data_IF_570301856174
#
_entry.id   IF_570301856174
#
_cell.length_a   1.000
_cell.length_b   1.000
_cell.length_c   1.000
_cell.angle_alpha   90.00
_cell.angle_beta   90.00
_cell.angle_gamma   90.00
#
_symmetry.space_group_name_H-M   'P 1'
#
loop_
_entity.id
_entity.type
_entity.pdbx_description
1 polymer ?
#
# COMPACT_ATOMS: atom_id res chain seq x y z
N UNK A 1 -51.29 -5.64 -18.02
CA UNK A 1 -50.10 -5.85 -19.49
C UNK A 1 -50.28 -7.11 -20.31
N UNK A 2 -51.68 -7.02 -21.14
CA UNK A 2 -51.39 -7.94 -22.50
C UNK A 2 -50.83 -7.49 -23.39
N UNK A 3 -49.80 -8.44 -23.67
CA UNK A 3 -49.66 -8.37 -25.19
C UNK A 3 -49.15 -9.39 -25.96
N UNK A 4 -49.91 -10.19 -26.64
CA UNK A 4 -49.42 -11.28 -27.43
C UNK A 4 -49.32 -10.95 -29.06
N UNK A 5 -48.26 -12.15 -29.76
CA UNK A 5 -47.41 -12.21 -30.69
C UNK A 5 -47.14 -13.20 -31.02
N UNK A 6 -46.90 -13.78 -32.52
CA UNK A 6 -48.23 -13.84 -33.72
C UNK A 6 -47.63 -15.24 -34.08
N UNK A 7 -48.41 -16.19 -35.17
CA UNK A 7 -48.47 -17.14 -36.13
C UNK A 7 -48.19 -16.13 -36.91
N UNK A 8 -47.94 -16.50 -38.10
CA UNK A 8 -48.11 -16.30 -39.40
C UNK A 8 -46.82 -16.85 -40.75
N UNK A 9 -47.01 -17.33 -41.28
CA UNK A 9 -47.38 -17.60 -42.83
C UNK A 9 -46.64 -17.27 -43.58
N UNK A 10 -45.84 -18.31 -44.37
CA UNK A 10 -45.25 -17.77 -45.99
C UNK A 10 -45.77 -18.51 -46.68
N UNK A 11 -47.16 -19.41 -47.04
CA UNK A 11 -46.99 -20.24 -48.40
C UNK A 11 -48.06 -19.56 -49.34
N UNK A 12 -47.58 -18.49 -50.31
CA UNK A 12 -47.60 -17.85 -51.45
C UNK A 12 -47.47 -17.80 -52.78
N UNK A 13 -48.54 -18.03 -53.22
CA UNK A 13 -48.86 -18.63 -54.86
C UNK A 13 -48.15 -17.76 -55.63
N UNK A 14 -48.69 -17.99 -56.99
CA UNK A 14 -48.89 -17.40 -58.75
C UNK A 14 -47.56 -16.52 -59.24
N UNK A 15 -47.43 -16.37 -60.41
CA UNK A 15 -47.43 -17.07 -61.51
C UNK A 15 -47.01 -16.49 -62.76
N UNK A 16 -46.73 -17.29 -64.25
CA UNK A 16 -46.42 -16.95 -65.46
C UNK A 16 -44.67 -16.71 -65.92
N UNK A 17 -45.28 -17.29 -67.48
CA UNK A 17 -45.91 -17.96 -68.16
C UNK A 17 -44.68 -18.35 -69.16
N UNK A 18 -44.75 -19.71 -70.14
CA UNK A 18 -44.45 -19.49 -71.64
C UNK A 18 -43.00 -19.55 -72.48
N UNK A 19 -42.23 -20.15 -73.20
CA UNK A 19 -43.14 -21.28 -74.46
C UNK A 19 -41.79 -22.12 -74.78
N UNK A 20 -42.09 -23.53 -75.02
CA UNK A 20 -41.16 -23.84 -76.39
C UNK A 20 -39.65 -24.85 -76.00
N UNK A 21 -39.65 -25.78 -76.57
CA UNK A 21 -40.20 -26.75 -77.31
C UNK A 21 -39.91 -28.30 -77.68
N UNK A 22 -40.11 -29.66 -77.83
CA UNK A 22 -39.80 -30.83 -78.41
C UNK A 22 -38.82 -31.57 -78.03
N UNK A 23 -39.03 -32.69 -77.55
CA UNK A 23 -39.95 -33.69 -78.20
C UNK A 23 -38.83 -35.29 -77.70
N UNK A 24 -39.98 -35.83 -77.14
CA UNK A 24 -40.03 -37.44 -76.72
C UNK A 24 -40.62 -38.47 -77.69
N UNK A 25 -39.61 -39.46 -77.75
CA UNK A 25 -40.30 -40.44 -78.58
C UNK A 25 -39.71 -42.16 -78.21
N UNK A 26 -40.37 -42.62 -77.41
CA UNK A 26 -40.79 -44.08 -76.83
C UNK A 26 -41.05 -44.79 -78.17
N UNK A 27 -40.47 -46.09 -78.75
CA UNK A 27 -40.96 -46.67 -80.17
C UNK A 27 -41.91 -47.74 -79.10
N UNK A 28 -42.83 -47.53 -79.68
CA UNK A 28 -43.67 -48.99 -79.36
C UNK A 28 -43.61 -50.18 -80.24
N UNK A 29 -43.85 -51.52 -79.55
CA UNK A 29 -43.77 -52.51 -80.45
C UNK A 29 -44.95 -52.51 -81.76
N UNK A 30 -44.26 -53.41 -82.68
CA UNK A 30 -44.92 -53.27 -83.73
C UNK A 30 -44.55 -54.80 -84.72
N UNK A 31 -45.62 -55.57 -85.03
CA UNK A 31 -45.60 -56.75 -85.61
C UNK A 31 -46.00 -56.48 -86.49
N UNK A 32 -45.48 -57.49 -87.50
CA UNK A 32 -45.22 -57.80 -88.90
C UNK A 32 -45.15 -59.22 -89.52
N UNK A 33 -45.53 -60.07 -89.48
CA UNK A 33 -46.10 -60.91 -90.33
C UNK A 33 -44.77 -61.27 -91.41
N UNK A 34 -44.24 -62.52 -91.74
CA UNK A 34 -44.49 -63.10 -92.32
C UNK A 34 -44.95 -63.16 -93.83
N UNK A 35 -43.92 -63.12 -94.48
CA UNK A 35 -43.91 -63.54 -96.33
C UNK A 35 -42.72 -63.47 -97.05
N UNK A 36 -41.94 -64.88 -96.49
CA UNK A 36 -40.80 -65.41 -97.84
C UNK A 36 -41.81 -66.46 -98.98
N UNK A 37 -42.26 -65.76 -99.77
CA UNK A 37 -42.37 -66.17 -101.05
C UNK A 37 -40.84 -67.22 -101.44
N UNK A 38 -41.45 -68.50 -101.85
CA UNK A 38 -40.75 -69.25 -102.81
C UNK A 38 -39.77 -69.48 -103.59
N UNK A 39 -38.46 -69.38 -103.56
CA UNK A 39 -37.18 -68.83 -104.38
C UNK A 39 -36.97 -69.58 -105.72
N UNK A 40 -37.77 -70.76 -105.85
CA UNK A 40 -36.99 -71.82 -106.74
C UNK A 40 -38.33 -72.68 -108.21
N UNK A 41 -39.21 -71.43 -108.09
CA UNK A 41 -40.18 -71.22 -109.77
C UNK A 41 -39.43 -71.03 -110.82
N UNK A 42 -38.88 -72.86 -111.66
CA UNK A 42 -38.63 -72.94 -112.86
C UNK A 42 -39.15 -72.93 -113.60
N UNK A 43 -40.01 -71.96 -114.49
CA UNK A 43 -40.97 -71.69 -115.51
C UNK A 43 -40.32 -71.10 -117.06
N UNK A 44 -39.63 -71.73 -117.48
CA UNK A 44 -38.92 -71.71 -119.06
C UNK A 44 -40.00 -70.83 -119.80
N UNK A 45 -39.56 -69.65 -119.82
CA UNK A 45 -40.03 -68.73 -120.88
C UNK A 45 -38.97 -68.41 -122.03
N UNK A 46 -39.60 -68.76 -122.94
CA UNK A 46 -38.51 -68.67 -124.54
C UNK A 46 -38.16 -67.09 -124.71
N UNK A 47 -36.55 -66.79 -125.11
CA UNK A 47 -36.02 -65.75 -125.58
C UNK A 47 -36.50 -65.14 -126.68
N UNK A 48 -36.48 -63.71 -126.39
CA UNK A 48 -36.81 -63.28 -127.88
C UNK A 48 -35.07 -62.68 -127.52
N UNK A 49 -34.37 -62.95 -128.95
CA UNK A 49 -33.07 -61.95 -129.05
C UNK A 49 -33.80 -61.18 -129.52
N UNK A 50 -33.33 -59.91 -128.79
CA UNK A 50 -33.27 -58.57 -129.33
C UNK A 50 -31.94 -58.63 -128.96
N UNK A 51 -31.61 -57.37 -130.91
CA UNK A 51 -29.61 -57.65 -130.52
C UNK A 51 -29.07 -56.31 -129.22
N UNK A 52 -28.63 -56.38 -128.65
CA UNK A 52 -28.60 -55.26 -127.54
C UNK A 52 -27.55 -55.23 -128.08
N UNK A 53 -27.82 -53.61 -128.25
CA UNK A 53 -26.95 -52.05 -129.26
C UNK A 53 -25.52 -52.50 -127.76
N UNK A 54 -24.67 -52.17 -128.35
CA UNK A 54 -23.03 -52.52 -128.17
C UNK A 54 -23.06 -51.53 -126.92
N UNK A 55 -23.52 -50.61 -125.86
CA UNK A 55 -23.45 -49.43 -125.65
C UNK A 55 -24.18 -50.17 -123.92
N UNK A 56 -25.10 -51.37 -124.36
CA UNK A 56 -26.51 -51.75 -123.08
C UNK A 56 -24.98 -52.81 -122.51
N UNK A 57 -24.79 -53.98 -123.76
CA UNK A 57 -23.38 -54.84 -123.12
C UNK A 57 -22.68 -54.15 -122.64
N UNK A 58 -22.40 -53.14 -122.40
CA UNK A 58 -20.49 -52.22 -122.02
C UNK A 58 -21.29 -52.08 -120.61
N UNK A 59 -22.41 -51.78 -120.67
CA UNK A 59 -22.70 -51.15 -119.34
C UNK A 59 -23.18 -52.30 -118.05
N UNK A 60 -23.67 -53.08 -118.79
CA UNK A 60 -23.86 -53.98 -117.58
C UNK A 60 -22.39 -55.13 -117.53
N UNK A 61 -21.35 -55.16 -118.33
CA UNK A 61 -20.07 -55.12 -117.79
C UNK A 61 -19.63 -54.31 -116.82
N UNK A 62 -19.71 -52.82 -116.98
CA UNK A 62 -19.08 -52.01 -115.63
C UNK A 62 -19.66 -52.64 -114.37
N UNK A 63 -21.25 -52.61 -114.76
CA UNK A 63 -22.38 -52.62 -113.50
C UNK A 63 -21.69 -53.77 -112.93
N UNK A 64 -21.35 -54.83 -113.94
CA UNK A 64 -20.65 -56.29 -112.89
C UNK A 64 -19.49 -56.09 -112.32
N UNK A 65 -18.72 -55.93 -112.97
CA UNK A 65 -17.42 -54.92 -112.21
C UNK A 65 -17.53 -54.36 -111.31
N UNK A 66 -18.15 -53.03 -111.20
CA UNK A 66 -18.48 -52.61 -110.11
C UNK A 66 -18.82 -53.39 -108.73
N UNK A 67 -19.98 -54.48 -109.11
CA UNK A 67 -19.88 -55.20 -108.28
C UNK A 67 -19.81 -56.16 -107.77
N UNK A 68 -18.72 -56.92 -108.50
CA UNK A 68 -18.07 -57.37 -108.38
C UNK A 68 -16.70 -56.97 -107.15
N UNK A 69 -16.24 -55.45 -107.56
CA UNK A 69 -15.06 -54.49 -107.06
C UNK A 69 -15.74 -54.44 -105.71
N UNK A 70 -16.92 -54.17 -105.61
CA UNK A 70 -17.47 -53.64 -103.97
C UNK A 70 -17.57 -55.47 -103.13
N UNK A 71 -18.12 -56.30 -103.51
CA UNK A 71 -18.33 -57.27 -103.08
C UNK A 71 -17.02 -57.76 -102.45
N UNK A 72 -15.95 -57.52 -103.12
CA UNK A 72 -14.20 -57.79 -103.15
C UNK A 72 -14.10 -56.81 -101.92
N UNK A 73 -14.31 -55.43 -101.68
CA UNK A 73 -14.07 -54.74 -100.95
C UNK A 73 -15.10 -54.71 -99.35
N UNK A 74 -16.06 -55.43 -99.52
CA UNK A 74 -17.05 -55.79 -98.55
C UNK A 74 -16.48 -57.25 -97.78
N UNK A 75 -15.78 -58.48 -98.77
CA UNK A 75 -15.29 -58.64 -98.33
C UNK A 75 -13.72 -58.57 -97.81
N UNK A 76 -12.91 -57.90 -97.84
CA UNK A 76 -11.61 -57.51 -97.15
C UNK A 76 -12.27 -57.32 -95.87
N UNK A 77 -13.05 -55.77 -95.80
CA UNK A 77 -13.95 -55.31 -94.48
C UNK A 77 -14.28 -56.18 -93.66
N UNK A 78 -15.19 -57.28 -94.29
CA UNK A 78 -15.40 -58.39 -92.94
C UNK A 78 -14.75 -59.37 -92.97
N UNK A 79 -13.63 -59.77 -93.06
CA UNK A 79 -12.39 -60.02 -92.94
C UNK A 79 -11.40 -59.34 -92.12
N UNK A 80 -11.43 -58.38 -91.98
CA UNK A 80 -10.93 -57.41 -91.02
C UNK A 80 -11.39 -57.59 -89.58
N UNK A 81 -12.87 -57.33 -89.95
CA UNK A 81 -14.02 -57.47 -88.70
C UNK A 81 -13.94 -58.64 -87.79
N UNK A 82 -13.81 -59.84 -88.76
CA UNK A 82 -13.45 -61.08 -88.45
C UNK A 82 -12.24 -61.40 -87.37
N UNK A 83 -10.69 -60.82 -87.86
CA UNK A 83 -9.62 -60.86 -87.24
C UNK A 83 -9.68 -60.36 -85.72
N UNK A 84 -10.36 -58.97 -85.93
CA UNK A 84 -10.49 -58.18 -84.92
C UNK A 84 -11.18 -58.85 -83.68
N UNK A 85 -12.51 -59.29 -84.43
CA UNK A 85 -13.54 -60.33 -83.39
C UNK A 85 -12.61 -61.41 -82.72
N UNK A 86 -11.29 -62.08 -83.45
CA UNK A 86 -10.16 -63.22 -83.18
C UNK A 86 -9.92 -62.50 -81.93
N UNK A 87 -9.26 -61.70 -82.18
CA UNK A 87 -8.04 -61.07 -81.44
C UNK A 87 -9.03 -60.66 -80.11
N UNK A 88 -10.16 -60.32 -79.96
CA UNK A 88 -10.68 -59.83 -79.05
C UNK A 88 -11.41 -61.11 -78.18
N UNK A 89 -11.86 -61.99 -78.41
CA UNK A 89 -11.75 -63.00 -77.83
C UNK A 89 -10.77 -63.96 -77.49
N UNK A 90 -9.93 -63.70 -78.43
CA UNK A 90 -8.20 -63.98 -77.50
C UNK A 90 -7.81 -63.63 -76.34
N UNK A 91 -8.46 -62.07 -76.06
CA UNK A 91 -8.06 -61.53 -74.56
C UNK A 91 -9.24 -61.59 -73.61
N UNK A 92 -10.14 -61.87 -73.88
CA UNK A 92 -11.25 -62.54 -72.92
C UNK A 92 -10.96 -63.74 -72.24
N UNK A 93 -10.58 -64.80 -73.73
CA UNK A 93 -10.25 -65.75 -72.77
C UNK A 93 -8.97 -65.67 -71.52
N UNK A 94 -8.06 -64.95 -72.16
CA UNK A 94 -6.19 -64.82 -71.23
C UNK A 94 -6.99 -64.32 -69.97
N UNK A 95 -7.85 -63.16 -69.97
CA UNK A 95 -8.39 -62.49 -69.35
C UNK A 95 -9.35 -63.81 -67.82
N UNK A 96 -10.41 -64.43 -68.37
CA UNK A 96 -10.86 -66.11 -67.99
C UNK A 96 -10.08 -66.62 -67.50
N UNK A 97 -9.15 -66.88 -67.66
CA UNK A 97 -7.79 -68.35 -68.02
C UNK A 97 -6.80 -67.22 -66.22
N UNK A 98 -7.15 -65.87 -66.24
CA UNK A 98 -6.00 -65.36 -65.38
C UNK A 98 -6.66 -65.20 -63.71
N UNK A 99 -8.17 -64.92 -64.18
CA UNK A 99 -8.84 -64.91 -62.94
C UNK A 99 -9.22 -66.51 -61.91
N UNK A 100 -9.28 -65.81 -60.34
CA UNK A 100 -9.08 -66.80 -59.77
C UNK A 100 -11.10 -67.33 -59.76
N UNK A 101 -11.95 -66.92 -60.14
CA UNK A 101 -12.92 -67.51 -59.94
C UNK A 101 -13.55 -68.82 -60.82
N UNK A 102 -12.58 -69.18 -61.82
CA UNK A 102 -13.18 -70.45 -62.60
C UNK A 102 -11.82 -71.65 -62.36
N UNK A 103 -12.59 -72.57 -61.41
CA UNK A 103 -11.77 -73.63 -60.69
C UNK A 103 -10.63 -74.43 -62.02
N UNK A 104 -9.56 -74.10 -61.15
CA UNK A 104 -8.35 -75.09 -62.41
C UNK A 104 -8.91 -76.21 -62.96
N UNK A 105 -8.71 -76.40 -64.25
CA UNK A 105 -9.06 -77.37 -65.06
C UNK A 105 -10.65 -77.85 -65.86
N UNK A 106 -11.50 -76.51 -65.42
CA UNK A 106 -12.91 -77.22 -66.29
C UNK A 106 -12.73 -75.54 -67.18
N UNK A 107 -13.56 -75.51 -67.86
CA UNK A 107 -13.95 -74.85 -68.78
C UNK A 107 -15.21 -73.30 -68.39
N UNK A 108 -15.09 -72.61 -68.17
CA UNK A 108 -15.93 -71.88 -67.56
C UNK A 108 -17.52 -72.29 -68.10
N UNK A 109 -18.59 -72.71 -67.99
CA UNK A 109 -19.83 -72.85 -68.35
C UNK A 109 -20.54 -70.99 -68.61
N UNK A 110 -20.97 -70.77 -69.54
CA UNK A 110 -21.37 -69.11 -69.82
C UNK A 110 -22.63 -68.72 -68.57
N UNK A 111 -23.79 -70.11 -68.20
CA UNK A 111 -24.37 -69.94 -67.05
C UNK A 111 -23.25 -69.22 -65.46
N UNK A 112 -22.14 -69.64 -65.19
CA UNK A 112 -21.87 -69.64 -64.31
C UNK A 112 -21.02 -68.27 -64.32
N UNK A 113 -20.70 -67.99 -65.56
CA UNK A 113 -20.11 -66.82 -65.42
C UNK A 113 -20.99 -65.29 -65.50
N UNK A 114 -22.30 -65.80 -65.98
CA UNK A 114 -23.28 -64.61 -66.17
C UNK A 114 -24.26 -64.74 -64.54
N UNK A 115 -24.03 -65.64 -63.57
CA UNK A 115 -24.40 -65.69 -62.55
C UNK A 115 -23.11 -65.12 -61.52
N UNK A 116 -21.73 -65.42 -61.83
CA UNK A 116 -20.86 -64.60 -60.66
C UNK A 116 -20.81 -62.77 -61.57
N UNK A 117 -21.35 -62.59 -62.62
CA UNK A 117 -21.03 -61.36 -62.89
C UNK A 117 -22.48 -60.57 -62.52
N UNK A 118 -23.77 -61.08 -61.90
CA UNK A 118 -24.87 -60.75 -61.55
C UNK A 118 -24.61 -60.97 -60.48
N UNK A 119 -23.71 -61.66 -59.30
CA UNK A 119 -23.49 -60.94 -58.14
C UNK A 119 -22.83 -60.11 -57.78
N UNK A 120 -21.65 -60.04 -58.82
CA UNK A 120 -20.99 -58.99 -58.36
C UNK A 120 -21.96 -57.84 -58.75
N UNK A 121 -21.79 -57.66 -59.49
CA UNK A 121 -23.25 -56.82 -59.96
C UNK A 121 -24.13 -55.94 -58.81
N UNK A 122 -24.53 -57.30 -58.01
CA UNK A 122 -25.37 -57.25 -56.86
C UNK A 122 -24.66 -56.89 -55.46
N UNK A 123 -23.74 -57.18 -55.61
CA UNK A 123 -22.15 -56.63 -54.50
C UNK A 123 -22.30 -55.51 -54.66
N UNK A 124 -21.96 -54.98 -55.66
CA UNK A 124 -21.34 -53.52 -55.95
C UNK A 124 -22.33 -52.60 -55.83
N UNK A 125 -23.87 -52.92 -55.82
CA UNK A 125 -24.94 -52.21 -55.85
C UNK A 125 -25.25 -52.14 -53.98
N UNK A 126 -24.90 -53.20 -53.64
CA UNK A 126 -24.94 -53.19 -51.80
C UNK A 126 -24.20 -52.36 -51.09
N UNK A 127 -22.81 -52.70 -51.50
CA UNK A 127 -22.07 -51.69 -51.37
C UNK A 127 -21.70 -50.18 -51.35
N UNK A 128 -22.03 -49.67 -52.19
CA UNK A 128 -22.82 -48.77 -53.23
C UNK A 128 -23.74 -48.00 -51.78
N UNK A 129 -24.52 -48.75 -52.03
CA UNK A 129 -26.23 -48.38 -50.74
C UNK A 129 -25.25 -48.06 -49.31
N UNK A 130 -24.61 -48.97 -48.86
CA UNK A 130 -24.07 -49.03 -47.52
C UNK A 130 -22.93 -47.58 -47.94
N UNK A 131 -22.12 -47.46 -48.58
CA UNK A 131 -21.21 -46.37 -48.31
C UNK A 131 -22.29 -45.13 -48.26
N UNK A 132 -23.42 -44.73 -49.40
CA UNK A 132 -23.93 -43.65 -49.11
C UNK A 132 -24.94 -43.85 -47.44
N UNK A 133 -25.09 -44.78 -46.94
CA UNK A 133 -25.88 -44.85 -45.57
C UNK A 133 -24.67 -44.49 -44.63
N UNK A 134 -23.55 -45.12 -45.31
CA UNK A 134 -22.19 -44.52 -43.71
C UNK A 134 -22.19 -43.44 -44.00
N UNK A 135 -21.94 -42.32 -45.06
CA UNK A 135 -21.98 -40.65 -45.10
C UNK A 135 -22.66 -40.13 -44.87
N UNK A 136 -24.30 -40.64 -45.19
CA UNK A 136 -25.39 -40.45 -44.33
C UNK A 136 -25.24 -39.99 -42.71
N UNK A 137 -25.12 -41.36 -42.37
CA UNK A 137 -24.24 -40.98 -40.57
C UNK A 137 -23.44 -40.27 -40.33
N UNK A 138 -21.94 -40.42 -40.89
CA UNK A 138 -21.02 -39.47 -40.70
C UNK A 138 -21.85 -37.89 -40.78
N UNK A 139 -22.31 -37.81 -42.21
CA UNK A 139 -22.57 -36.22 -42.36
C UNK A 139 -23.48 -35.48 -40.86
N UNK A 140 -24.59 -36.79 -40.31
CA UNK A 140 -25.64 -36.87 -38.98
C UNK A 140 -24.41 -36.53 -37.66
N UNK A 141 -23.34 -37.38 -37.56
CA UNK A 141 -22.55 -36.87 -36.65
C UNK A 141 -21.88 -36.15 -36.53
N UNK A 142 -21.33 -35.42 -37.44
CA UNK A 142 -20.50 -34.30 -37.68
C UNK A 142 -21.36 -33.14 -37.35
N UNK A 143 -23.09 -33.07 -37.38
CA UNK A 143 -24.06 -32.07 -36.84
C UNK A 143 -24.15 -32.04 -35.60
N UNK A 144 -24.46 -33.30 -35.07
CA UNK A 144 -24.70 -33.33 -33.78
C UNK A 144 -23.08 -33.46 -33.14
N UNK A 145 -22.21 -33.55 -33.12
CA UNK A 145 -21.01 -33.47 -32.32
C UNK A 145 -20.70 -31.48 -32.78
N UNK A 146 -21.08 -31.07 -33.61
CA UNK A 146 -21.50 -29.34 -33.58
C UNK A 146 -21.72 -28.76 -32.83
N UNK A 147 -23.48 -29.64 -32.30
CA UNK A 147 -24.46 -29.10 -31.64
C UNK A 147 -24.02 -29.10 -30.19
N UNK A 148 -23.45 -30.51 -30.08
CA UNK A 148 -22.60 -30.78 -28.42
C UNK A 148 -21.32 -29.74 -28.50
N UNK A 149 -21.08 -29.34 -28.98
CA UNK A 149 -19.80 -28.38 -28.80
C UNK A 149 -20.32 -27.02 -28.63
N UNK A 150 -21.65 -26.40 -29.30
CA UNK A 150 -22.28 -25.22 -29.06
C UNK A 150 -22.81 -25.38 -27.35
N UNK A 151 -23.33 -27.00 -27.36
CA UNK A 151 -24.18 -26.88 -25.81
C UNK A 151 -23.21 -26.60 -24.57
N UNK A 152 -22.03 -27.54 -24.70
CA UNK A 152 -21.41 -27.20 -23.85
C UNK A 152 -20.31 -25.31 -23.70
N UNK A 153 -20.16 -25.13 -25.29
CA UNK A 153 -19.72 -23.66 -25.27
C UNK A 153 -21.36 -22.77 -24.11
N UNK A 154 -22.33 -22.96 -24.70
CA UNK A 154 -23.33 -22.02 -23.80
C UNK A 154 -22.90 -22.38 -22.47
N UNK A 155 -23.27 -23.62 -22.06
CA UNK A 155 -22.89 -24.18 -20.67
C UNK A 155 -22.07 -23.53 -20.09
N UNK A 156 -20.91 -23.14 -20.26
CA UNK A 156 -19.77 -22.71 -20.34
C UNK A 156 -19.81 -21.48 -19.62
N UNK A 157 -20.50 -20.63 -20.45
CA UNK A 157 -20.84 -19.22 -20.15
C UNK A 157 -22.09 -19.24 -19.21
N UNK A 158 -22.63 -19.95 -19.18
CA UNK A 158 -24.21 -19.98 -18.00
C UNK A 158 -23.12 -19.85 -16.95
N UNK A 159 -22.20 -21.23 -16.10
CA UNK A 159 -21.23 -21.50 -15.14
C UNK A 159 -20.81 -20.34 -14.91
N UNK A 160 -19.56 -19.49 -16.05
CA UNK A 160 -19.09 -18.14 -15.62
C UNK A 160 -19.87 -17.19 -15.35
N UNK A 161 -20.96 -16.75 -15.74
CA UNK A 161 -22.04 -15.99 -15.38
C UNK A 161 -22.67 -16.20 -14.10
N UNK A 162 -23.06 -17.43 -13.62
CA UNK A 162 -23.68 -17.79 -12.47
C UNK A 162 -21.93 -17.45 -11.19
N UNK A 163 -21.26 -17.81 -11.85
CA UNK A 163 -20.24 -17.96 -11.30
C UNK A 163 -19.81 -16.55 -10.92
N UNK A 164 -20.05 -15.64 -11.69
CA UNK A 164 -20.01 -14.14 -11.34
C UNK A 164 -21.40 -13.66 -10.40
N UNK A 165 -22.21 -14.24 -10.45
CA UNK A 165 -22.88 -13.90 -9.42
C UNK A 165 -23.26 -14.04 -7.98
N UNK A 166 -22.18 -15.41 -7.91
CA UNK A 166 -21.95 -16.09 -6.73
C UNK A 166 -21.35 -15.42 -6.03
N UNK A 167 -20.11 -15.03 -6.82
CA UNK A 167 -19.49 -13.75 -6.20
C UNK A 167 -20.48 -12.53 -5.37
N UNK A 168 -20.72 -12.86 -3.98
CA UNK A 168 -21.44 -11.65 -3.53
C UNK A 168 -21.00 -10.28 -3.50
N UNK A 169 -21.83 -9.64 -4.22
CA UNK A 169 -21.63 -8.24 -4.66
C UNK A 169 -21.31 -7.15 -3.55
N UNK A 170 -21.95 -7.76 -2.34
CA UNK A 170 -21.78 -7.37 -0.88
C UNK A 170 -21.77 -8.36 0.13
N UNK A 171 -21.19 -7.90 0.89
CA UNK A 171 -21.51 -8.77 2.74
C UNK A 171 -22.56 -8.95 3.32
N UNK A 172 -23.73 -8.37 2.50
CA UNK A 172 -25.19 -8.73 3.25
C UNK A 172 -25.73 -9.71 2.62
N UNK A 173 -25.24 -10.48 1.12
CA UNK A 173 -26.16 -11.72 0.46
C UNK A 173 -25.22 -12.77 1.48
N UNK A 174 -24.07 -12.39 1.88
CA UNK A 174 -23.26 -13.30 3.15
C UNK A 174 -23.34 -13.30 4.04
N UNK A 175 -24.40 -12.25 4.55
CA UNK A 175 -25.50 -12.72 5.82
C UNK A 175 -26.35 -13.46 6.18
N UNK A 176 -27.13 -13.20 4.45
CA UNK A 176 -28.42 -13.93 4.36
C UNK A 176 -28.83 -15.45 3.92
N UNK A 177 -27.25 -15.82 3.43
CA UNK A 177 -27.19 -17.32 3.21
C UNK A 177 -26.33 -18.09 4.35
N UNK A 178 -26.54 -17.26 5.35
CA UNK A 178 -25.68 -17.70 7.13
C UNK A 178 -27.33 -18.05 7.49
N UNK A 179 -27.90 -19.30 8.09
CA UNK A 179 -28.73 -19.48 8.93
C UNK A 179 -28.61 -18.15 9.87
N UNK A 180 -30.09 -17.28 10.00
CA UNK A 180 -30.19 -16.12 10.85
C UNK A 180 -29.52 -16.64 12.16
N UNK A 181 -29.86 -17.81 12.81
CA UNK A 181 -29.46 -18.13 14.29
C UNK A 181 -27.71 -18.56 14.27
N UNK A 182 -27.29 -19.18 13.03
CA UNK A 182 -25.82 -18.78 12.96
C UNK A 182 -25.26 -17.13 13.13
N UNK A 183 -25.61 -16.58 12.35
CA UNK A 183 -25.20 -15.39 12.01
C UNK A 183 -25.41 -14.71 13.33
N UNK A 184 -26.69 -14.66 13.91
CA UNK A 184 -26.69 -14.27 15.43
C UNK A 184 -25.57 -14.37 16.39
N UNK A 185 -25.38 -15.97 16.52
CA UNK A 185 -24.01 -16.74 17.26
C UNK A 185 -22.62 -15.95 16.69
N UNK A 186 -22.77 -15.68 15.41
CA UNK A 186 -21.23 -15.10 15.06
C UNK A 186 -21.07 -13.90 15.50
N UNK A 187 -22.10 -12.83 14.96
CA UNK A 187 -22.17 -11.79 15.90
C UNK A 187 -22.11 -11.57 17.10
N UNK A 188 -22.77 -12.26 17.93
CA UNK A 188 -22.48 -11.98 19.23
C UNK A 188 -20.91 -12.59 19.74
N UNK A 189 -20.40 -13.69 19.05
CA UNK A 189 -18.90 -14.05 19.13
C UNK A 189 -18.26 -12.90 19.06
N UNK A 190 -18.37 -11.88 17.70
CA UNK A 190 -17.39 -10.95 17.29
C UNK A 190 -17.63 -10.23 18.09
N UNK A 191 -18.56 -9.76 19.13
CA UNK A 191 -18.85 -8.68 19.90
C UNK A 191 -18.14 -8.97 21.09
N UNK A 192 -18.58 -10.19 21.44
CA UNK A 192 -17.58 -10.63 22.78
C UNK A 192 -16.27 -10.88 22.27
N UNK A 193 -15.77 -11.02 21.52
CA UNK A 193 -13.97 -10.91 21.09
C UNK A 193 -13.70 -9.18 21.21
N UNK A 194 -14.47 -8.51 20.27
CA UNK A 194 -13.95 -6.62 20.45
C UNK A 194 -14.01 -6.52 21.94
N UNK A 195 -15.56 -6.88 22.66
CA UNK A 195 -15.09 -6.42 24.16
C UNK A 195 -14.24 -6.79 24.66
N UNK A 196 -13.73 -8.27 25.09
CA UNK A 196 -12.58 -8.86 25.39
C UNK A 196 -11.27 -8.78 25.01
N UNK A 197 -11.54 -7.69 23.99
CA UNK A 197 -9.80 -7.43 23.05
C UNK A 197 -10.03 -6.07 23.75
N UNK A 198 -10.66 -5.02 23.49
CA UNK A 198 -11.01 -3.79 24.53
C UNK A 198 -10.57 -3.94 26.16
N UNK A 199 -11.24 -5.20 27.00
CA UNK A 199 -11.06 -5.14 28.32
C UNK A 199 -9.20 -5.68 28.45
N UNK A 200 -8.96 -6.39 27.61
CA UNK A 200 -7.27 -6.95 27.97
C UNK A 200 -6.58 -5.65 27.09
N UNK A 201 -6.89 -4.47 26.63
CA UNK A 201 -6.30 -3.00 26.49
C UNK A 201 -6.25 -2.34 27.58
N UNK A 202 -7.31 -2.20 27.92
CA UNK A 202 -7.77 -1.29 29.10
C UNK A 202 -7.03 -1.49 30.42
N UNK A 203 -6.56 -3.16 31.06
CA UNK A 203 -6.30 -3.92 31.78
C UNK A 203 -4.32 -3.67 31.46
N UNK A 204 -4.59 -4.20 29.91
CA UNK A 204 -2.83 -2.94 29.84
C UNK A 204 -2.29 -1.99 29.89
N UNK A 205 -2.95 -1.30 29.53
CA UNK A 205 -3.39 0.17 30.18
C UNK A 205 -3.09 0.71 31.66
N UNK A 206 -3.82 0.24 31.96
CA UNK A 206 -3.83 0.08 33.59
C UNK A 206 -2.65 -0.54 34.17
N UNK A 207 -2.41 -1.29 34.12
CA UNK A 207 -1.01 -2.17 33.72
C UNK A 207 0.15 -1.36 33.93
N UNK A 208 0.29 -0.35 32.71
CA UNK A 208 1.24 0.60 32.29
C UNK A 208 1.42 1.68 33.13
N UNK A 209 -0.04 2.40 33.30
CA UNK A 209 -0.05 3.66 34.37
C UNK A 209 0.00 2.79 36.12
N UNK A 210 -0.24 1.66 36.20
CA UNK A 210 0.34 1.71 37.83
C UNK A 210 1.25 1.00 37.81
N UNK A 211 1.97 0.56 36.99
CA UNK A 211 3.26 0.08 36.72
C UNK A 211 4.49 1.18 36.17
N UNK A 212 4.53 2.08 37.34
CA UNK A 212 5.41 3.08 37.16
C UNK A 212 6.97 2.58 37.08
N UNK A 213 7.03 2.24 36.18
CA UNK A 213 8.86 1.29 36.23
C UNK A 213 9.54 2.68 36.19
N UNK A 214 10.90 2.81 36.63
CA UNK A 214 11.66 3.61 36.66
C UNK A 214 12.72 3.98 35.84
N UNK A 215 12.79 2.68 34.65
CA UNK A 215 13.06 2.69 33.38
C UNK A 215 12.34 3.21 32.19
N UNK A 216 11.12 3.27 32.59
CA UNK A 216 10.30 3.64 32.17
C UNK A 216 10.26 5.09 31.31
N UNK A 217 9.73 5.87 29.80
CA UNK A 217 9.84 7.08 29.67
C UNK A 217 9.48 8.25 30.82
N UNK A 218 8.42 8.15 30.99
CA UNK A 218 7.33 8.81 32.18
C UNK A 218 8.43 8.62 33.46
N UNK A 219 9.05 7.22 33.93
CA UNK A 219 9.59 7.16 35.12
C UNK A 219 10.49 7.86 35.33
N UNK A 220 11.73 7.74 34.13
CA UNK A 220 12.67 8.57 33.87
C UNK A 220 12.81 10.15 33.97
N UNK A 221 11.80 10.35 33.48
CA UNK A 221 11.35 12.23 33.57
C UNK A 221 10.88 12.04 34.93
N UNK A 222 10.05 11.52 35.70
CA UNK A 222 9.78 12.10 37.26
C UNK A 222 10.80 11.85 38.10
N UNK A 223 11.92 10.58 38.09
CA UNK A 223 13.26 10.50 38.54
C UNK A 223 14.23 11.70 38.43
N UNK A 224 14.32 11.56 36.65
CA UNK A 224 14.91 13.37 36.79
C UNK A 224 14.58 14.44 37.67
N UNK A 225 13.36 14.73 37.52
CA UNK A 225 12.37 15.81 38.39
C UNK A 225 12.94 15.58 39.74
N UNK A 226 12.67 14.56 40.37
CA UNK A 226 12.92 14.20 41.83
C UNK A 226 14.21 14.98 41.97
N UNK A 227 15.39 14.22 40.87
CA UNK A 227 16.78 14.18 41.49
C UNK A 227 16.76 16.23 41.51
N UNK A 228 16.54 16.70 39.81
CA UNK A 228 16.83 18.30 40.20
C UNK A 228 16.07 19.03 41.60
N UNK A 229 14.79 18.51 42.05
CA UNK A 229 14.61 18.98 42.71
C UNK A 229 14.70 19.00 44.38
N UNK A 230 15.52 17.29 44.37
CA UNK A 230 16.81 17.55 45.39
C UNK A 230 17.89 18.17 45.49
N UNK A 231 18.34 18.05 44.46
CA UNK A 231 19.76 19.77 44.37
C UNK A 231 18.98 20.59 44.59
N UNK A 232 18.08 21.25 43.76
CA UNK A 232 17.61 22.67 44.34
C UNK A 232 17.21 22.99 45.50
N UNK A 233 17.04 21.41 46.51
CA UNK A 233 16.87 21.96 47.39
C UNK A 233 18.07 22.24 48.93
N UNK A 234 19.25 20.99 47.98
CA UNK A 234 20.35 21.20 48.84
C UNK A 234 20.86 22.81 48.53
N UNK A 235 20.74 22.93 47.53
CA UNK A 235 21.23 24.34 47.11
C UNK A 235 20.47 25.87 47.57
N UNK A 236 19.26 25.61 48.00
CA UNK A 236 18.49 26.56 48.93
C UNK A 236 18.64 26.21 49.95
N UNK A 237 19.04 24.97 50.79
CA UNK A 237 19.25 25.06 52.23
C UNK A 237 21.26 25.31 52.41
N UNK A 238 21.76 25.31 51.42
CA UNK A 238 22.95 26.22 51.07
C UNK A 238 23.35 27.20 51.44
N UNK A 239 22.81 28.02 50.78
CA UNK A 239 22.55 29.39 50.23
C UNK A 239 21.87 30.15 51.16
N UNK A 240 20.81 29.33 52.10
CA UNK A 240 20.58 29.74 53.48
C UNK A 240 21.38 29.91 54.63
N UNK A 241 22.30 28.85 54.99
CA UNK A 241 22.95 28.33 55.42
C UNK A 241 24.61 29.25 55.41
N UNK A 242 24.89 29.33 54.33
CA UNK A 242 26.07 30.45 53.71
C UNK A 242 25.48 31.86 54.32
N UNK A 243 24.36 32.76 53.67
CA UNK A 243 23.93 33.52 53.71
C UNK A 243 23.79 33.81 55.38
N UNK A 244 22.99 32.93 56.06
CA UNK A 244 23.41 33.31 57.59
C UNK A 244 24.57 33.43 58.61
N UNK A 245 25.50 32.37 58.09
CA UNK A 245 27.07 32.08 58.52
C UNK A 245 27.81 33.40 57.98
N UNK A 246 27.50 34.29 56.94
CA UNK A 246 27.81 35.53 56.53
C UNK A 246 27.49 36.73 57.62
N UNK A 247 25.97 36.94 57.34
CA UNK A 247 25.62 37.82 58.17
C UNK A 247 26.34 37.67 59.38
N UNK A 248 26.03 36.72 60.37
CA UNK A 248 27.30 36.55 61.46
C UNK A 248 28.51 36.42 61.73
N UNK A 249 29.23 36.50 60.86
CA UNK A 249 30.76 36.58 60.29
C UNK A 249 30.60 37.98 60.40
N UNK A 250 29.78 39.12 59.44
CA UNK A 250 29.92 40.64 59.44
C UNK A 250 29.76 41.28 61.05
N UNK A 251 28.32 40.39 61.61
CA UNK A 251 28.31 41.18 62.80
C UNK A 251 29.23 40.68 63.81
N UNK A 252 29.91 39.77 64.08
CA UNK A 252 31.52 39.70 64.80
C UNK A 252 32.31 40.37 64.44
N UNK A 253 32.23 40.84 63.04
CA UNK A 253 33.52 41.92 62.86
C UNK A 253 33.86 43.18 63.57
N UNK A 254 32.13 43.40 63.05
CA UNK A 254 31.99 44.53 63.77
C UNK A 254 31.74 44.88 64.98
N UNK A 255 31.15 43.90 65.73
CA UNK A 255 31.53 43.45 67.18
C UNK A 255 32.95 43.63 67.25
N UNK A 256 33.62 43.01 67.36
CA UNK A 256 35.53 43.13 67.32
C UNK A 256 35.85 44.26 67.08
N UNK A 257 35.48 45.33 66.11
CA UNK A 257 35.37 46.52 66.09
C UNK A 257 35.28 47.71 66.84
N UNK A 258 34.05 47.72 67.58
CA UNK A 258 33.41 48.28 68.22
C UNK A 258 33.86 48.30 69.46
N UNK A 259 34.85 46.84 70.13
CA UNK A 259 35.22 46.52 71.18
C UNK A 259 37.29 46.83 71.49
N UNK A 260 37.38 46.72 70.05
CA UNK A 260 38.57 47.30 69.66
C UNK A 260 39.02 49.54 69.88
N UNK A 261 37.53 49.88 69.62
CA UNK A 261 37.34 50.81 70.05
C UNK A 261 37.29 51.37 71.44
N UNK A 262 36.11 50.80 72.25
CA UNK A 262 35.93 51.41 73.64
C UNK A 262 37.05 50.78 74.12
N UNK A 263 38.06 50.04 73.69
CA UNK A 263 39.28 49.27 74.93
C UNK A 263 40.20 51.16 74.56
N UNK A 264 40.38 51.22 73.10
CA UNK A 264 41.13 52.23 72.52
C UNK A 264 40.60 53.69 73.91
N UNK A 265 39.36 53.87 73.92
CA UNK A 265 38.59 54.96 74.67
C UNK A 265 38.86 54.80 76.10
N UNK A 266 38.86 53.59 76.68
CA UNK A 266 39.20 53.30 78.10
C UNK A 266 40.95 53.80 78.19
N UNK A 267 41.91 53.22 77.32
CA UNK A 267 43.36 53.61 77.66
C UNK A 267 43.31 54.91 77.44
N UNK A 268 42.38 55.44 76.18
CA UNK A 268 42.50 56.95 76.23
C UNK A 268 42.54 57.80 77.50
N UNK A 269 41.26 57.52 78.35
CA UNK A 269 40.78 57.98 79.63
C UNK A 269 42.07 57.66 80.49
N UNK A 270 42.43 56.71 80.72
CA UNK A 270 43.45 56.07 81.95
C UNK A 270 44.40 57.29 81.98
N UNK A 271 45.12 56.95 80.19
CA UNK A 271 46.20 58.15 80.06
C UNK A 271 45.45 59.72 81.10
N UNK A 272 44.48 60.45 80.26
CA UNK A 272 44.09 61.45 80.98
C UNK A 272 43.84 61.78 82.26
N UNK A 273 43.70 60.42 83.42
CA UNK A 273 43.63 60.00 84.45
C UNK A 273 44.90 59.98 85.37
N UNK A 274 45.50 59.52 84.63
CA UNK A 274 47.40 59.60 84.95
C UNK A 274 47.89 60.76 85.17
N UNK A 275 47.57 62.22 83.67
CA UNK A 275 47.85 63.13 83.66
C UNK A 275 47.59 64.22 84.47
N UNK A 276 45.95 63.89 84.81
CA UNK A 276 45.47 64.31 85.73
C UNK A 276 46.10 64.64 87.13
N UNK A 277 46.16 62.71 87.47
CA UNK A 277 46.87 62.62 88.59
C UNK A 277 48.01 63.06 89.03
N UNK A 278 49.10 63.17 87.76
CA UNK A 278 50.61 64.01 88.09
C UNK A 278 50.28 65.04 88.31
N UNK A 279 49.05 66.10 87.34
CA UNK A 279 49.04 67.63 87.93
C UNK A 279 48.58 68.10 89.16
N UNK A 280 47.89 67.08 89.65
CA UNK A 280 47.01 66.70 90.89
C UNK A 280 48.86 67.04 92.26
N UNK A 281 49.57 66.27 92.10
CA UNK A 281 50.71 66.06 92.46
C UNK A 281 51.89 67.37 92.51
N UNK A 282 51.70 67.35 91.38
CA UNK A 282 52.26 68.90 91.26
C UNK A 282 52.18 70.20 91.77
N UNK A 283 50.51 70.06 91.50
CA UNK A 283 50.20 71.27 92.36
C UNK A 283 50.04 71.09 93.57
N UNK A 284 50.29 69.99 94.51
CA UNK A 284 50.03 69.50 95.75
C UNK A 284 51.54 69.87 96.04
N UNK A 285 52.52 70.29 95.53
CA UNK A 285 54.41 69.69 95.54
C UNK A 285 54.14 71.63 95.94
N UNK A 286 53.38 72.20 94.86
CA UNK A 286 53.50 74.19 94.89
C UNK A 286 53.13 74.33 96.19
N UNK A 287 51.71 73.60 96.38
CA UNK A 287 51.38 74.06 98.14
C UNK A 287 51.72 73.80 98.76
N UNK A 288 52.48 72.67 99.39
CA UNK A 288 53.80 72.60 100.25
C UNK A 288 54.52 73.97 100.48
N UNK A 289 55.48 73.90 99.61
CA UNK A 289 56.19 75.16 99.41
C UNK A 289 55.92 76.19 99.54
N UNK A 290 54.61 76.95 98.96
CA UNK A 290 54.13 78.24 99.52
C UNK A 290 53.77 77.89 100.75
N UNK A 291 53.17 76.64 101.72
CA UNK A 291 52.80 77.16 102.96
C UNK A 291 54.43 77.00 103.48
N UNK A 292 55.08 76.34 103.23
CA UNK A 292 56.71 76.44 104.07
C UNK A 292 56.89 77.80 103.99
N UNK A 293 57.03 78.59 102.49
CA UNK A 293 57.37 79.93 102.73
C UNK A 293 56.50 80.94 103.60
N UNK A 294 55.01 80.45 103.66
CA UNK A 294 54.23 81.25 104.40
C UNK A 294 54.45 81.53 105.29
N UNK A 295 54.89 80.17 106.25
CA UNK A 295 55.47 79.67 107.69
C UNK A 295 56.30 80.38 108.09
N UNK A 296 57.29 80.42 106.85
CA UNK A 296 58.79 81.30 107.66
C UNK A 296 58.74 82.66 107.17
N UNK A 297 58.01 83.39 106.59
CA UNK A 297 57.19 84.81 106.32
C UNK A 297 56.42 85.18 108.12
N UNK A 298 55.63 83.99 108.19
CA UNK A 298 54.99 84.56 109.60
C UNK A 298 55.67 84.19 110.73
N UNK A 299 57.00 83.42 110.65
CA UNK A 299 58.31 83.52 111.46
C UNK A 299 59.05 84.65 111.28
N UNK A 300 59.01 85.34 110.14
CA UNK A 300 59.82 86.72 110.59
C UNK A 300 58.87 87.78 110.51
N UNK A 301 57.58 87.92 110.30
CA UNK A 301 56.82 88.88 110.62
C UNK A 301 56.66 88.65 112.10
N UNK A 302 56.69 87.68 113.12
CA UNK A 302 56.60 87.35 114.54
C UNK A 302 57.94 87.77 115.48
N UNK A 303 59.11 87.64 114.44
CA UNK A 303 60.57 88.30 114.83
C UNK A 303 60.63 90.13 115.17
N UNK A 304 60.03 90.68 113.77
CA UNK A 304 59.69 91.82 113.57
C UNK A 304 58.96 92.54 113.95
N UNK A 305 57.80 91.95 114.64
CA UNK A 305 56.93 92.46 115.56
C UNK A 305 57.54 92.58 117.10
N UNK A 306 58.52 91.55 117.59
CA UNK A 306 59.24 91.52 118.79
C UNK A 306 60.02 92.67 118.52
N UNK A 307 61.24 92.84 117.51
CA UNK A 307 61.72 93.69 117.24
C UNK A 307 61.20 95.12 117.84
N UNK A 308 60.40 95.29 116.73
CA UNK A 308 59.37 96.36 117.30
C UNK A 308 58.69 96.99 118.57
N UNK A 309 58.53 95.66 119.01
CA UNK A 309 58.00 96.11 120.31
C UNK A 309 59.46 96.49 121.35
N UNK A 310 60.77 95.86 121.26
CA UNK A 310 61.85 96.46 121.48
C UNK A 310 61.87 97.93 121.52
N UNK A 311 61.74 98.29 120.28
CA UNK A 311 62.13 99.20 119.48
C UNK A 311 61.28 100.27 120.07
N UNK A 312 59.76 99.95 120.55
CA UNK A 312 58.36 101.34 120.51
C UNK A 312 59.17 101.01 122.26
N UNK A 313 59.99 100.24 123.03
CA UNK A 313 59.87 100.29 124.69
C UNK A 313 61.57 100.82 124.87
N UNK A 314 62.31 101.39 124.05
CA UNK A 314 63.45 102.34 123.79
C UNK A 314 63.25 104.08 122.93
N UNK A 315 61.61 103.69 122.24
CA UNK A 315 61.23 105.20 122.01
C UNK A 315 60.66 105.92 123.15
N UNK A 316 59.72 105.01 123.88
CA UNK A 316 59.19 105.90 124.60
C UNK A 316 59.58 106.45 125.92
N UNK A 317 61.29 106.07 125.66
CA UNK A 317 62.17 106.85 127.17
C UNK A 317 62.97 107.93 126.76
N UNK A 318 62.26 108.53 125.89
CA UNK A 318 63.41 109.70 125.28
C UNK A 318 62.61 110.86 124.89
N UNK A 319 61.29 111.22 125.18
CA UNK A 319 61.24 112.05 124.50
C UNK A 319 59.03 112.66 125.04
N UNK A 320 59.73 112.43 126.61
CA UNK A 320 58.38 113.23 127.17
C UNK A 320 59.47 113.76 128.77
N UNK A 321 60.50 114.75 128.41
CA UNK A 321 61.13 115.44 129.59
C UNK A 321 61.27 116.51 128.30
N UNK A 322 60.37 117.72 128.80
CA UNK A 322 60.62 118.91 127.47
C UNK A 322 60.10 119.02 126.44
N UNK A 323 59.06 119.80 125.97
CA UNK A 323 58.59 121.30 127.13
C UNK A 323 57.54 121.92 126.64
N UNK A 324 56.97 122.54 126.95
CA UNK A 324 55.98 123.22 126.79
C UNK A 324 56.24 124.61 125.76
N UNK A 325 55.04 124.54 124.81
CA UNK A 325 55.03 126.36 123.96
C UNK A 325 54.02 125.51 122.77
N UNK A 326 53.12 126.44 123.06
CA UNK A 326 52.10 126.92 122.15
C UNK A 326 51.08 126.33 121.47
N UNK A 327 49.65 126.38 121.74
CA UNK A 327 48.90 127.35 121.14
C UNK A 327 48.40 126.62 119.33
N UNK A 328 47.24 126.15 119.41
CA UNK A 328 46.25 126.70 118.46
C UNK A 328 45.97 125.77 117.38
N UNK A 329 44.73 125.88 117.10
CA UNK A 329 43.65 125.50 115.81
C UNK A 329 43.57 124.26 115.32
N UNK A 330 41.95 123.63 115.19
CA UNK A 330 41.55 123.58 113.75
C UNK A 330 42.12 122.03 113.12
N UNK A 331 40.86 121.51 113.39
CA UNK A 331 39.47 121.13 113.62
C UNK A 331 39.43 120.51 111.43
N UNK A 332 38.56 119.76 111.47
CA UNK A 332 37.52 119.01 110.56
C UNK A 332 38.45 118.09 109.84
N UNK A 333 38.41 116.70 109.73
CA UNK A 333 36.62 116.26 109.21
C UNK A 333 36.33 116.31 107.72
N UNK A 334 36.32 114.65 107.01
CA UNK A 334 36.12 113.97 106.99
C UNK A 334 35.91 112.80 106.06
N UNK A 335 35.86 111.02 106.32
CA UNK A 335 34.24 110.77 105.44
C UNK A 335 34.74 110.00 104.34
N UNK A 336 34.78 108.21 104.21
CA UNK A 336 33.84 107.72 103.47
C UNK A 336 34.03 107.39 101.96
N UNK A 337 34.08 106.18 101.45
CA UNK A 337 32.52 105.36 101.23
C UNK A 337 33.10 103.72 100.66
N UNK A 338 33.07 102.70 101.17
CA UNK A 338 32.53 101.62 100.27
C UNK A 338 32.73 101.19 98.86
N UNK A 339 32.11 99.29 99.75
CA UNK A 339 31.79 99.12 98.04
C UNK A 339 32.19 97.63 97.87
N UNK A 340 32.36 96.30 97.83
CA UNK A 340 31.35 95.73 97.37
C UNK A 340 31.57 95.28 95.93
N UNK A 341 31.72 94.22 95.36
CA UNK A 341 31.13 92.63 95.79
C UNK A 341 32.14 91.62 94.95
#
# INVERSE_FOLDING_TARGET
MEFSLQDDDFGGDYSAANAARASGSKRSFGDMEDDEDDIFGSKKGRAKVEEAAPGVATGMILSLRESLQNCKDDLASTQNELELAKTEIQKWKAAFQNESFVPAGKSPEPRFLIDHIQNLKSSERSLKEQLEIAKRKEASCIVQYAKREQDVAELKSAVRDLKSQLKPASMQARRLLLDPAIHEEFTRLKNLAEEQDKKIKDLQDNIAAVTFTSSGKSGRMLMAKCKTLIEENEEIGFEAAEGKMHQLTMNLAMQKSQNAELRSQFEGLFKHMEELTNDVERSNETVMILQEKLEEKEKEIERLKKVMEVVSDLGDKKDEAEAEAEADENDQVPKEIDGEE
#
